data_IF_726508206282
#
_entry.id   IF_726508206282
#
_cell.length_a   1.000
_cell.length_b   1.000
_cell.length_c   1.000
_cell.angle_alpha   90.00
_cell.angle_beta   90.00
_cell.angle_gamma   90.00
#
_symmetry.space_group_name_H-M   'P 1'
#
loop_
_entity.id
_entity.type
_entity.pdbx_description
1 polymer ?
#
# COMPACT_ATOMS: atom_id res chain seq x y z
N UNK A 1 80.82 14.16 -34.91
CA UNK A 1 79.93 14.54 -34.93
C UNK A 1 79.61 12.52 -34.96
N UNK A 2 78.65 12.40 -33.94
CA UNK A 2 78.40 10.98 -34.11
C UNK A 2 76.77 10.79 -34.59
N UNK A 3 76.60 9.93 -35.44
CA UNK A 3 75.44 10.23 -35.55
C UNK A 3 74.05 9.41 -34.48
N UNK A 4 72.89 9.89 -34.47
CA UNK A 4 72.16 9.43 -33.53
C UNK A 4 71.17 8.12 -33.72
N UNK A 5 71.32 7.02 -33.31
CA UNK A 5 70.64 5.85 -33.44
C UNK A 5 68.54 5.77 -33.04
N UNK A 6 68.03 5.80 -34.17
CA UNK A 6 66.71 5.62 -34.28
C UNK A 6 66.17 4.32 -33.61
N UNK A 7 65.46 4.80 -32.42
CA UNK A 7 65.11 2.94 -31.40
C UNK A 7 63.77 3.03 -32.48
N UNK A 8 63.52 1.96 -32.91
CA UNK A 8 62.46 1.12 -33.37
C UNK A 8 61.30 0.94 -32.71
N UNK A 9 59.89 1.82 -32.47
CA UNK A 9 59.14 1.33 -31.59
C UNK A 9 58.57 0.19 -32.29
N UNK A 10 58.49 -1.00 -32.09
CA UNK A 10 57.74 -2.80 -31.83
C UNK A 10 56.02 -2.08 -31.80
N UNK A 11 55.39 -1.80 -32.80
CA UNK A 11 54.11 -1.72 -32.51
C UNK A 11 53.61 -3.47 -32.43
N UNK A 12 53.88 -3.70 -32.24
CA UNK A 12 53.09 -4.89 -32.03
C UNK A 12 52.40 -5.63 -31.15
N UNK A 13 51.94 -5.78 -30.21
CA UNK A 13 50.83 -6.09 -29.08
C UNK A 13 49.76 -5.65 -28.83
N UNK A 14 48.83 -6.53 -30.51
CA UNK A 14 47.41 -6.50 -30.34
C UNK A 14 47.23 -8.15 -30.16
N UNK A 15 47.01 -8.06 -28.84
CA UNK A 15 46.03 -9.09 -28.02
C UNK A 15 45.08 -9.55 -28.51
N UNK A 16 45.10 -10.19 -29.44
CA UNK A 16 43.77 -11.16 -30.32
C UNK A 16 42.94 -11.58 -29.27
N UNK A 17 42.09 -11.00 -28.95
CA UNK A 17 40.98 -11.99 -28.24
C UNK A 17 40.47 -12.45 -29.16
N UNK A 18 40.41 -13.58 -29.31
CA UNK A 18 39.40 -14.43 -29.74
C UNK A 18 38.13 -14.60 -29.33
N UNK A 19 37.12 -14.61 -30.10
CA UNK A 19 35.66 -14.88 -29.85
C UNK A 19 35.84 -16.16 -29.19
N UNK A 20 34.57 -16.42 -28.07
CA UNK A 20 34.25 -17.38 -27.58
C UNK A 20 34.02 -19.11 -28.71
N UNK A 21 34.70 -19.84 -28.63
CA UNK A 21 34.75 -20.89 -29.43
C UNK A 21 33.13 -21.41 -29.53
N UNK A 22 32.37 -21.70 -30.09
CA UNK A 22 30.98 -22.08 -30.52
C UNK A 22 30.34 -22.85 -30.01
N UNK A 23 31.16 -24.11 -28.98
CA UNK A 23 30.72 -24.42 -27.31
C UNK A 23 30.12 -23.96 -26.26
N UNK A 24 31.15 -22.77 -25.90
CA UNK A 24 31.07 -21.88 -24.93
C UNK A 24 29.77 -20.60 -25.48
N UNK A 25 29.44 -20.66 -26.74
CA UNK A 25 28.33 -19.19 -26.87
C UNK A 25 27.26 -20.20 -26.65
N UNK A 26 27.06 -21.03 -26.72
CA UNK A 26 26.09 -21.99 -26.68
C UNK A 26 25.24 -22.66 -25.61
N UNK A 27 26.22 -22.53 -24.54
CA UNK A 27 26.42 -22.88 -22.62
C UNK A 27 26.33 -21.26 -22.02
N UNK A 28 26.99 -20.26 -22.40
CA UNK A 28 26.63 -19.04 -22.08
C UNK A 28 24.69 -18.54 -22.33
N UNK A 29 24.28 -18.96 -23.66
CA UNK A 29 23.08 -18.83 -23.84
C UNK A 29 22.14 -19.49 -22.74
N UNK A 30 22.62 -20.36 -22.80
CA UNK A 30 21.74 -21.60 -21.60
C UNK A 30 21.34 -21.05 -20.50
N UNK A 31 22.44 -20.37 -20.13
CA UNK A 31 22.90 -20.01 -18.95
C UNK A 31 21.83 -18.66 -18.83
N UNK A 32 22.15 -17.63 -19.92
CA UNK A 32 21.31 -16.75 -19.74
C UNK A 32 19.95 -16.52 -20.00
N UNK A 33 19.47 -17.98 -20.17
CA UNK A 33 18.51 -18.40 -20.05
C UNK A 33 17.66 -18.76 -18.86
N UNK A 34 18.63 -19.63 -18.50
CA UNK A 34 18.29 -20.29 -16.89
C UNK A 34 18.05 -19.22 -16.35
N UNK A 35 18.98 -18.41 -15.92
CA UNK A 35 18.81 -16.80 -15.57
C UNK A 35 17.55 -16.24 -15.53
N UNK A 36 17.39 -15.81 -16.47
CA UNK A 36 15.93 -14.85 -17.29
C UNK A 36 14.73 -15.34 -17.06
N UNK A 37 14.69 -17.00 -16.54
CA UNK A 37 13.90 -17.62 -16.22
C UNK A 37 13.70 -17.48 -14.36
N UNK A 38 14.62 -17.69 -14.16
CA UNK A 38 14.50 -17.48 -12.36
C UNK A 38 14.05 -16.25 -12.03
N UNK A 39 14.75 -15.05 -12.74
CA UNK A 39 14.33 -13.69 -12.28
C UNK A 39 12.59 -13.33 -12.75
N UNK A 40 12.26 -14.03 -13.91
CA UNK A 40 10.57 -13.86 -13.94
C UNK A 40 9.69 -14.87 -12.98
N UNK A 41 9.87 -15.91 -12.49
CA UNK A 41 9.45 -16.40 -11.83
C UNK A 41 9.42 -15.35 -10.08
N UNK A 42 9.91 -14.90 -9.64
CA UNK A 42 10.07 -14.31 -8.44
C UNK A 42 8.99 -12.98 -8.66
N UNK A 43 9.03 -12.35 -9.71
CA UNK A 43 7.90 -11.23 -10.10
C UNK A 43 6.80 -11.80 -9.95
N UNK A 44 6.29 -12.52 -10.62
CA UNK A 44 4.94 -13.98 -10.53
C UNK A 44 4.72 -13.85 -9.04
N UNK A 45 5.91 -14.27 -7.87
CA UNK A 45 5.79 -14.41 -6.56
C UNK A 45 5.23 -13.05 -5.79
N UNK A 46 6.04 -12.12 -5.94
CA UNK A 46 5.92 -10.94 -5.19
C UNK A 46 4.19 -10.34 -5.72
N UNK A 47 3.75 -10.47 -6.93
CA UNK A 47 2.78 -9.77 -7.54
C UNK A 47 1.24 -10.89 -6.31
N UNK A 48 1.57 -12.00 -6.84
CA UNK A 48 0.92 -13.12 -5.69
C UNK A 48 0.12 -12.56 -4.16
N UNK A 49 1.67 -12.33 -3.73
CA UNK A 49 1.83 -11.82 -2.53
C UNK A 49 0.99 -10.34 -2.32
N UNK A 50 1.11 -9.65 -2.74
CA UNK A 50 0.37 -8.44 -2.62
C UNK A 50 -0.98 -8.81 -2.66
N UNK A 51 -1.10 -9.21 -3.86
CA UNK A 51 -2.68 -9.49 -3.98
C UNK A 51 -3.48 -10.07 -3.15
N UNK A 52 -2.87 -11.22 -1.98
CA UNK A 52 -3.22 -11.91 -1.35
C UNK A 52 -3.32 -10.99 0.56
N UNK A 53 -2.62 -10.00 0.26
CA UNK A 53 -2.20 -8.87 1.74
C UNK A 53 -3.25 -8.15 1.39
N UNK A 54 -3.81 -7.43 -0.01
CA UNK A 54 -5.01 -6.60 0.13
C UNK A 54 -6.06 -7.15 0.39
N UNK A 55 -6.29 -8.41 -0.67
CA UNK A 55 -7.32 -9.24 0.11
C UNK A 55 -7.49 -9.42 1.28
N UNK A 56 -6.66 -9.51 2.48
CA UNK A 56 -6.99 -9.85 3.61
C UNK A 56 -7.62 -8.36 4.06
N UNK A 57 -6.79 -7.39 3.89
CA UNK A 57 -7.25 -5.95 4.67
C UNK A 57 -8.41 -5.82 4.06
N UNK A 58 -9.26 -6.02 2.75
CA UNK A 58 -10.06 -5.79 2.37
C UNK A 58 -11.35 -6.76 3.46
N UNK A 59 -10.84 -7.70 3.45
CA UNK A 59 -11.82 -8.21 4.38
C UNK A 59 -11.66 -7.91 6.33
N UNK A 60 -10.87 -7.68 6.84
CA UNK A 60 -10.71 -6.37 7.60
C UNK A 60 -11.31 -5.27 7.70
N UNK A 61 -11.32 -4.37 6.63
CA UNK A 61 -12.12 -3.19 6.31
C UNK A 61 -14.09 -3.40 6.83
N UNK A 62 -14.49 -4.23 6.25
CA UNK A 62 -15.57 -4.85 6.45
C UNK A 62 -15.80 -5.38 7.85
N UNK A 63 -14.66 -6.26 8.48
CA UNK A 63 -15.02 -7.05 10.15
C UNK A 63 -14.89 -5.49 11.14
N UNK A 64 -13.72 -4.74 10.21
CA UNK A 64 -13.84 -3.18 11.30
C UNK A 64 -15.06 -2.53 11.98
N UNK A 65 -15.95 -2.19 10.14
CA UNK A 65 -17.13 -1.72 10.93
C UNK A 65 -18.23 -1.92 11.27
N UNK A 66 -17.95 -3.31 11.53
CA UNK A 66 -19.05 -4.65 12.81
C UNK A 66 -18.67 -3.59 14.00
N UNK A 67 -17.63 -3.45 14.35
CA UNK A 67 -17.70 -2.78 15.93
C UNK A 67 -17.32 -1.22 16.11
N UNK A 68 -17.47 -0.83 14.87
CA UNK A 68 -17.20 1.10 14.70
C UNK A 68 -18.72 1.51 14.56
N UNK A 69 -19.26 2.70 15.15
CA UNK A 69 -20.67 2.88 15.20
C UNK A 69 -20.41 4.28 14.74
N UNK A 70 -21.19 4.73 13.70
CA UNK A 70 -21.18 5.55 13.16
C UNK A 70 -22.28 6.60 13.78
N UNK A 71 -22.23 8.05 14.10
CA UNK A 71 -23.14 8.84 14.88
C UNK A 71 -24.43 8.92 13.55
N UNK A 72 -26.05 8.64 14.64
CA UNK A 72 -27.09 8.65 13.31
C UNK A 72 -27.09 9.91 12.79
N UNK A 73 -27.18 10.10 11.46
CA UNK A 73 -27.26 10.67 10.66
C UNK A 73 -29.28 11.19 11.29
N UNK A 74 -29.07 12.08 12.26
CA UNK A 74 -30.46 12.42 12.88
C UNK A 74 -31.23 13.05 11.48
N UNK A 75 -30.98 13.42 10.41
CA UNK A 75 -31.26 13.65 9.39
C UNK A 75 -31.71 12.63 8.22
N UNK A 76 -32.57 11.81 8.96
CA UNK A 76 -33.09 10.37 8.01
C UNK A 76 -33.98 10.37 6.60
N UNK A 77 -33.80 11.89 6.37
CA UNK A 77 -33.94 12.14 5.10
C UNK A 77 -32.67 12.12 3.87
N UNK A 78 -31.66 12.15 4.26
CA UNK A 78 -30.47 12.46 3.16
C UNK A 78 -29.25 11.59 4.19
N UNK A 79 -29.69 9.94 4.55
CA UNK A 79 -28.75 9.09 4.71
C UNK A 79 -28.23 8.58 3.50
N UNK A 80 -27.09 8.60 3.30
CA UNK A 80 -26.28 8.23 2.06
C UNK A 80 -27.21 6.06 1.77
N UNK A 81 -27.83 6.69 0.64
CA UNK A 81 -28.09 5.29 0.27
C UNK A 81 -27.02 4.33 0.25
N UNK A 82 -25.47 4.05 0.12
CA UNK A 82 -24.46 4.15 0.00
C UNK A 82 -23.50 4.01 1.26
N UNK A 83 -22.71 2.91 1.70
CA UNK A 83 -21.71 3.19 2.29
C UNK A 83 -20.36 3.65 1.34
N UNK A 84 -20.03 4.84 1.94
CA UNK A 84 -18.57 5.47 0.63
C UNK A 84 -17.25 4.93 1.60
N UNK A 85 -16.57 4.11 0.51
CA UNK A 85 -15.14 4.09 0.42
C UNK A 85 -14.47 4.74 0.06
N UNK A 86 -13.63 5.75 0.37
CA UNK A 86 -12.85 6.41 -0.43
C UNK A 86 -11.01 5.60 -0.29
N UNK A 87 -10.73 5.76 -1.76
CA UNK A 87 -8.75 5.05 -1.18
C UNK A 87 -8.20 6.16 -2.32
N UNK A 88 -6.80 6.28 -0.89
CA UNK A 88 -6.51 7.80 -1.67
C UNK A 88 -5.14 6.78 -2.15
N UNK A 89 -4.02 6.73 -3.66
CA UNK A 89 -3.33 6.60 -3.75
C UNK A 89 -2.69 5.21 -3.53
N UNK A 90 -4.17 4.38 -3.76
CA UNK A 90 -4.05 2.83 -4.26
C UNK A 90 -4.82 2.36 -4.98
N UNK A 91 -5.25 3.04 -6.83
CA UNK A 91 -5.91 2.14 -7.96
C UNK A 91 -5.92 0.98 -7.74
N UNK A 92 -4.95 0.20 -7.79
CA UNK A 92 -5.16 -1.57 -7.28
C UNK A 92 -6.36 -2.25 -6.73
N UNK A 93 -5.84 -1.22 -5.27
CA UNK A 93 -6.78 -1.76 -4.19
C UNK A 93 -7.99 -1.04 -4.29
N UNK A 94 -8.28 -0.05 -4.42
CA UNK A 94 -9.87 0.41 -5.46
C UNK A 94 -10.71 -0.71 -5.95
N UNK A 95 -9.47 -1.36 -6.93
CA UNK A 95 -10.40 -1.99 -8.02
C UNK A 95 -10.95 -3.47 -7.43
N UNK A 96 -9.92 -3.98 -6.52
CA UNK A 96 -9.76 -5.67 -5.49
C UNK A 96 -11.32 -4.99 -5.11
N UNK A 97 -11.44 -3.36 -4.38
CA UNK A 97 -12.86 -3.67 -3.42
C UNK A 97 -14.00 -3.39 -4.13
N UNK A 98 -13.90 -2.63 -5.41
CA UNK A 98 -15.07 -2.47 -6.60
C UNK A 98 -15.38 -4.25 -6.82
N UNK A 99 -14.38 -5.09 -6.92
CA UNK A 99 -14.72 -6.47 -7.29
C UNK A 99 -15.28 -7.17 -6.08
N UNK A 100 -14.98 -7.35 -4.74
CA UNK A 100 -15.42 -7.66 -3.86
C UNK A 100 -16.81 -7.09 -3.44
N UNK A 101 -16.90 -5.76 -3.16
CA UNK A 101 -18.49 -5.01 -3.25
C UNK A 101 -19.24 -5.26 -3.72
N UNK A 102 -18.69 -5.95 -5.30
CA UNK A 102 -20.49 -5.44 -6.27
C UNK A 102 -21.75 -6.76 -5.56
N UNK A 103 -21.17 -7.81 -5.21
CA UNK A 103 -22.26 -8.20 -4.20
C UNK A 103 -22.29 -8.39 -2.69
N UNK A 104 -21.42 -7.60 -2.20
CA UNK A 104 -21.43 -7.96 -0.37
C UNK A 104 -21.98 -6.50 0.13
N UNK A 105 -22.03 -6.21 1.10
CA UNK A 105 -22.42 -4.83 1.68
C UNK A 105 -21.74 -4.87 3.07
N UNK A 106 -21.77 -3.55 3.13
CA UNK A 106 -21.63 -2.84 4.61
C UNK A 106 -22.41 -2.40 5.64
N UNK A 107 -22.72 -3.00 6.86
CA UNK A 107 -23.95 -2.26 7.43
C UNK A 107 -25.45 -2.42 6.75
N UNK A 108 -25.75 -3.32 5.76
CA UNK A 108 -26.69 -3.60 5.01
C UNK A 108 -26.95 -2.39 3.59
N UNK A 109 -25.60 -1.76 3.60
CA UNK A 109 -26.07 -0.74 2.62
C UNK A 109 -24.72 -1.27 1.13
N UNK A 110 -25.31 -0.64 0.09
CA UNK A 110 -24.71 -0.97 -0.88
C UNK A 110 -23.07 -0.14 -0.92
N UNK A 111 -21.70 -0.42 -0.79
CA UNK A 111 -20.38 -0.36 -1.10
C UNK A 111 -20.35 1.02 -2.29
N UNK A 112 -20.04 1.82 -2.20
CA UNK A 112 -19.55 2.96 -3.29
C UNK A 112 -17.94 3.17 -3.11
N UNK A 113 -17.29 2.36 -4.06
CA UNK A 113 -15.91 3.02 -3.92
C UNK A 113 -15.45 4.23 -4.99
N UNK A 114 -14.75 5.36 -4.28
CA UNK A 114 -14.21 6.02 -4.72
C UNK A 114 -12.66 6.42 -4.59
N UNK A 115 -11.92 6.45 -6.14
CA UNK A 115 -10.87 6.82 -5.89
C UNK A 115 -10.41 8.46 -6.00
N UNK A 116 -9.41 8.58 -4.88
CA UNK A 116 -9.01 10.22 -4.79
C UNK A 116 -7.93 10.26 -5.10
N UNK A 117 -7.30 11.46 -5.71
CA UNK A 117 -5.66 11.43 -6.14
C UNK A 117 -5.54 12.91 -5.01
N UNK A 118 -6.66 13.98 -4.66
CA UNK A 118 -6.09 14.51 -3.96
C UNK A 118 -7.05 15.06 -2.51
N UNK A 119 -5.95 15.73 -1.63
CA UNK A 119 -7.01 15.56 -0.27
C UNK A 119 -8.23 16.58 -0.57
N UNK A 120 -8.16 17.55 -1.67
CA UNK A 120 -9.77 18.77 -1.96
C UNK A 120 -10.63 18.02 -2.09
N UNK A 121 -10.55 16.67 -2.76
CA UNK A 121 -11.64 15.32 -3.17
C UNK A 121 -12.35 14.74 -2.04
N UNK A 122 -11.99 14.92 -1.13
CA UNK A 122 -12.63 14.06 0.29
C UNK A 122 -13.83 15.02 0.26
N UNK A 123 -14.89 13.92 0.05
CA UNK A 123 -16.91 14.18 0.38
C UNK A 123 -17.07 13.56 1.27
N UNK A 124 -16.67 13.56 2.25
CA UNK A 124 -16.73 13.11 3.74
C UNK A 124 -17.35 11.66 3.33
N UNK A 125 -16.02 10.52 2.92
CA UNK A 125 -16.53 9.02 3.22
C UNK A 125 -16.70 8.30 4.64
N UNK A 126 -17.46 7.53 4.68
CA UNK A 126 -17.65 6.33 5.87
C UNK A 126 -15.80 5.78 6.65
N UNK A 127 -15.11 5.74 4.93
CA UNK A 127 -14.20 5.39 5.19
C UNK A 127 -13.22 6.02 4.46
N UNK A 128 -11.91 6.30 4.60
CA UNK A 128 -10.83 6.71 3.94
C UNK A 128 -9.51 5.73 4.25
N UNK A 129 -9.40 5.22 2.83
CA UNK A 129 -7.96 4.69 3.04
C UNK A 129 -7.27 5.07 2.41
N UNK A 130 -6.13 5.59 3.25
CA UNK A 130 -4.50 6.21 3.07
C UNK A 130 -3.25 5.49 2.43
N UNK A 131 -2.83 5.19 1.13
CA UNK A 131 -1.90 4.34 1.15
C UNK A 131 -0.85 5.65 1.20
N UNK A 132 0.31 5.22 1.51
CA UNK A 132 1.93 5.85 1.08
C UNK A 132 2.06 7.36 0.77
N UNK A 133 2.22 8.31 1.16
CA UNK A 133 2.19 9.81 0.72
C UNK A 133 2.90 10.82 1.65
N UNK A 134 3.04 11.66 1.25
CA UNK A 134 4.03 12.83 2.14
C UNK A 134 3.69 13.68 3.36
N UNK A 135 4.25 13.75 4.23
CA UNK A 135 3.35 14.20 5.52
C UNK A 135 2.65 15.35 5.62
N UNK A 136 2.98 16.25 4.36
CA UNK A 136 1.75 17.30 4.35
C UNK A 136 0.95 16.89 3.75
N UNK A 137 1.21 15.93 2.72
CA UNK A 137 -0.75 15.44 2.07
C UNK A 137 -1.52 14.78 3.54
N UNK A 138 -0.81 13.81 3.90
CA UNK A 138 -1.30 13.05 5.28
C UNK A 138 -1.69 14.00 6.63
N UNK A 139 -1.16 15.09 6.84
CA UNK A 139 -1.46 16.12 7.59
C UNK A 139 -2.78 16.87 7.27
N UNK A 140 -2.76 17.42 5.44
CA UNK A 140 -4.26 17.85 5.05
C UNK A 140 -4.86 17.36 5.37
N UNK A 141 -4.98 15.59 5.18
CA UNK A 141 -6.15 14.50 4.63
C UNK A 141 -6.81 14.58 6.25
N UNK A 142 -5.63 14.33 7.32
CA UNK A 142 -6.22 14.31 8.87
C UNK A 142 -6.90 15.58 9.30
N UNK A 143 -6.77 16.84 8.81
CA UNK A 143 -7.35 18.39 8.60
C UNK A 143 -8.23 18.01 8.54
N UNK A 144 -9.05 17.62 7.31
CA UNK A 144 -10.22 17.57 6.49
C UNK A 144 -10.90 16.62 7.06
N UNK A 145 -10.42 15.55 7.63
CA UNK A 145 -11.16 14.55 8.65
C UNK A 145 -11.42 14.47 9.82
N UNK A 146 -10.79 15.62 10.43
CA UNK A 146 -11.15 15.54 11.98
C UNK A 146 -12.39 15.70 12.78
N UNK A 147 -13.06 16.81 11.92
CA UNK A 147 -14.49 16.95 12.53
C UNK A 147 -15.35 16.33 11.82
N UNK A 148 -14.81 15.16 11.13
CA UNK A 148 -16.33 14.43 10.54
C UNK A 148 -16.37 13.00 10.98
N UNK A 149 -17.03 12.07 11.00
CA UNK A 149 -17.65 10.46 11.24
C UNK A 149 -16.91 9.65 9.90
N UNK A 150 -15.78 10.21 9.67
CA UNK A 150 -14.62 9.40 8.44
C UNK A 150 -13.70 8.34 9.16
N UNK A 151 -14.10 7.29 9.30
CA UNK A 151 -12.61 6.02 9.65
C UNK A 151 -11.29 6.36 8.95
N UNK A 152 -10.54 7.15 9.26
CA UNK A 152 -9.36 6.91 8.72
C UNK A 152 -8.60 5.42 9.15
N UNK A 153 -8.29 4.97 7.51
CA UNK A 153 -7.18 3.26 7.77
C UNK A 153 -5.71 3.50 6.97
N UNK A 154 -4.70 3.19 7.26
CA UNK A 154 -3.45 3.43 6.16
C UNK A 154 -3.00 1.97 6.49
N UNK A 155 -2.19 1.26 5.40
CA UNK A 155 -1.05 0.21 6.07
C UNK A 155 0.27 1.29 5.89
N UNK A 156 0.42 2.09 6.20
CA UNK A 156 1.81 3.29 6.06
C UNK A 156 2.76 3.03 6.87
N UNK A 157 3.53 2.62 7.32
CA UNK A 157 4.38 2.76 8.99
C UNK A 157 4.54 3.91 9.17
N UNK A 158 4.27 4.26 10.66
CA UNK A 158 4.05 5.37 11.38
C UNK A 158 3.00 6.18 11.23
N UNK A 159 1.88 5.88 10.52
CA UNK A 159 0.75 6.94 9.93
C UNK A 159 0.05 6.63 11.66
N UNK A 160 -0.45 5.16 12.24
CA UNK A 160 -1.06 6.11 13.37
C UNK A 160 -0.69 6.92 14.24
N UNK A 161 0.53 6.69 14.42
CA UNK A 161 1.27 7.82 15.19
C UNK A 161 1.00 9.01 14.91
N UNK A 162 1.34 9.17 13.70
CA UNK A 162 0.81 10.62 12.92
C UNK A 162 -0.26 11.13 13.19
N UNK A 163 -1.80 10.13 13.59
CA UNK A 163 -3.20 10.17 13.96
C UNK A 163 -4.14 9.81 12.52
N UNK A 164 -3.24 8.75 11.91
CA UNK A 164 -4.54 7.81 11.47
C UNK A 164 -4.41 6.88 12.29
N UNK A 165 -6.27 6.67 12.31
CA UNK A 165 -7.18 5.95 13.69
C UNK A 165 -6.77 4.15 13.63
N UNK A 166 -7.18 3.87 12.45
CA UNK A 166 -6.17 2.37 12.33
C UNK A 166 -5.66 2.15 11.48
N UNK A 167 -4.23 1.53 11.52
CA UNK A 167 -3.19 1.27 10.74
C UNK A 167 -2.77 -0.32 10.58
N UNK A 168 -2.36 -0.19 9.69
CA UNK A 168 -1.97 -2.13 9.34
C UNK A 168 -0.45 -1.97 9.07
N UNK A 169 -0.08 -3.40 9.62
CA UNK A 169 1.24 -3.38 10.05
C UNK A 169 1.94 -4.84 9.89
N UNK A 170 2.75 -5.00 9.41
CA UNK A 170 3.11 -6.86 9.12
C UNK A 170 3.67 -6.98 10.36
N UNK A 171 3.42 -7.96 11.52
CA UNK A 171 4.45 -8.34 12.52
C UNK A 171 5.64 -9.33 11.94
N UNK A 172 6.17 -9.45 12.74
CA UNK A 172 7.78 -10.06 12.81
C UNK A 172 7.72 -11.51 12.02
N UNK A 173 6.12 -12.37 11.97
CA UNK A 173 5.63 -13.55 11.60
C UNK A 173 5.57 -13.70 10.51
N UNK A 174 5.11 -12.11 9.99
CA UNK A 174 4.85 -12.20 8.69
C UNK A 174 2.99 -12.51 8.60
N UNK A 175 2.55 -12.03 9.56
CA UNK A 175 0.77 -11.59 9.65
C UNK A 175 0.46 -10.48 10.23
N UNK A 176 -0.60 -10.28 9.14
CA UNK A 176 -1.36 -8.81 9.20
C UNK A 176 -1.98 -8.72 10.45
N UNK A 177 -1.63 -7.67 11.00
CA UNK A 177 -1.41 -6.96 12.48
C UNK A 177 -2.22 -5.43 11.90
N UNK A 178 -2.68 -4.68 13.06
CA UNK A 178 -2.81 -3.61 12.72
C UNK A 178 -3.28 -2.60 14.85
N UNK A 179 -2.78 -1.51 14.70
CA UNK A 179 -2.60 -0.86 15.51
C UNK A 179 -3.69 0.33 15.56
N UNK A 180 -4.45 1.11 16.55
CA UNK A 180 -5.41 1.65 16.66
C UNK A 180 -4.90 2.79 17.49
N UNK A 181 -4.97 4.24 17.08
CA UNK A 181 -4.56 5.55 17.76
C UNK A 181 -5.87 5.82 18.46
N UNK A 182 -5.73 5.56 19.79
CA UNK A 182 -6.99 6.23 20.50
C UNK A 182 -7.28 7.41 20.95
N UNK A 183 -5.99 8.18 20.71
CA UNK A 183 -6.39 10.00 20.41
C UNK A 183 -7.31 10.17 19.31
N UNK A 184 -6.64 9.53 18.14
CA UNK A 184 -7.59 9.92 16.34
C UNK A 184 -8.89 9.58 17.12
N UNK A 185 -8.98 8.46 17.50
CA UNK A 185 -10.12 7.89 17.81
C UNK A 185 -11.36 8.86 18.68
N UNK A 186 -10.72 9.46 20.01
CA UNK A 186 -11.76 10.56 21.17
C UNK A 186 -11.84 11.04 20.17
N UNK A 187 -10.95 12.08 19.48
CA UNK A 187 -11.58 13.15 18.90
C UNK A 187 -12.08 13.32 17.70
N UNK A 188 -12.81 11.96 17.01
CA UNK A 188 -13.63 11.59 16.20
C UNK A 188 -14.94 11.71 16.95
N UNK A 189 -15.95 11.48 15.79
CA UNK A 189 -17.17 11.41 16.24
C UNK A 189 -17.67 10.17 16.00
N UNK A 190 -16.45 8.89 15.95
CA UNK A 190 -16.73 7.49 15.69
C UNK A 190 -16.33 7.21 17.45
N UNK A 191 -17.42 5.82 17.24
CA UNK A 191 -17.12 5.05 18.70
C UNK A 191 -16.82 3.62 18.27
N UNK A 192 -15.65 3.16 18.66
CA UNK A 192 -14.73 2.21 18.97
C UNK A 192 -15.21 1.31 19.68
N UNK A 193 -15.65 -0.42 19.31
CA UNK A 193 -16.23 -1.12 20.48
C UNK A 193 -14.78 -1.70 21.06
N UNK A 194 -15.03 -1.87 22.55
CA UNK A 194 -13.62 -2.43 23.31
C UNK A 194 -13.26 -3.80 22.79
N UNK A 195 -14.24 -4.20 22.26
CA UNK A 195 -13.77 -6.06 21.58
C UNK A 195 -12.68 -5.31 20.28
N UNK A 196 -12.75 -4.56 19.82
CA UNK A 196 -11.78 -4.29 18.54
C UNK A 196 -10.56 -3.89 19.45
N UNK A 197 -10.09 -2.90 19.99
CA UNK A 197 -9.41 -2.21 20.74
C UNK A 197 -8.94 -3.87 21.70
N UNK A 198 -9.39 -4.83 22.37
CA UNK A 198 -8.56 -5.65 22.66
C UNK A 198 -8.04 -6.31 22.17
N UNK A 199 -7.92 -6.36 20.98
CA UNK A 199 -7.32 -7.25 19.65
C UNK A 199 -6.06 -6.30 19.08
N UNK A 200 -6.21 -4.65 19.11
CA UNK A 200 -5.25 -4.27 18.69
C UNK A 200 -4.07 -3.68 19.19
N UNK A 201 -3.53 -2.94 18.69
CA UNK A 201 -2.15 -2.74 19.23
C UNK A 201 -2.45 -1.35 19.48
N UNK A 202 -2.77 -0.61 20.61
CA UNK A 202 -3.10 0.89 20.81
C UNK A 202 -1.57 1.30 20.98
N UNK A 203 -2.06 2.89 20.27
CA UNK A 203 -1.12 4.08 20.58
C UNK A 203 -1.72 5.60 20.34
N UNK A 204 -0.71 6.21 20.51
CA UNK A 204 -1.01 7.70 20.82
C UNK A 204 -2.57 8.05 22.11
N UNK A 205 -1.87 7.01 23.17
CA UNK A 205 -2.24 6.98 24.38
C UNK A 205 -1.14 8.71 25.29
N UNK A 206 -2.44 9.30 25.81
CA UNK A 206 -1.22 10.52 26.73
C UNK A 206 -0.44 10.05 27.53
#
# INVERSE_FOLDING_TARGET
>A
MRPLKFIDYDANNHASSRPPTAPMARLYLKLVLLIATLLLSNASYAANFDVREYTLKAVFLERFTRFIDWPEDTSQKNSPESFIVSVMGNPEFSELLRNIYQTQKIQGKKVSIQDINNPSEIQKPHLLFISDTSDETLSSILELTRDTPTLTISDTEGFAEKGVMINFFMSRNQKIRFEINELAVKESELYISYKLLSVAKIVGEE
#
